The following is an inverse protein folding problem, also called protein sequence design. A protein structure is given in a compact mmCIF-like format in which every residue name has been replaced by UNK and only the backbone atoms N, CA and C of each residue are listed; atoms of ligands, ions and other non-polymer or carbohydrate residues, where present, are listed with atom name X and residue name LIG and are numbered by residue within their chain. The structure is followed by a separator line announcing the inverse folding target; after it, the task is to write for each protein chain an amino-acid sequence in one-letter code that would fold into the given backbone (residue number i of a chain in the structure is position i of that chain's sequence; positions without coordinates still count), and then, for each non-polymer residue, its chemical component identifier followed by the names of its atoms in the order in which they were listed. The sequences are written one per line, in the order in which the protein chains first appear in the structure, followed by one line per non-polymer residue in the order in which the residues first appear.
data_IF_510130027569
#
_entry.id   IF_510130027569
#
_cell.length_a   1.000
_cell.length_b   1.000
_cell.length_c   1.000
_cell.angle_alpha   90.00
_cell.angle_beta   90.00
_cell.angle_gamma   90.00
#
_symmetry.space_group_name_H-M   'P 1'
#
loop_
_entity.id
_entity.type
_entity.pdbx_description
1 polymer ?
#
# COMPACT_ATOMS: atom_id res chain seq x y z
N UNK A 1 -3.67 -9.01 16.29
CA UNK A 1 -1.87 -9.68 16.05
C UNK A 1 -1.82 -10.81 17.34
N UNK A 2 -2.52 -10.55 18.60
CA UNK A 2 -2.19 -11.72 18.88
C UNK A 2 -3.39 -13.13 19.17
N UNK A 3 -3.88 -12.89 18.56
CA UNK A 3 -4.82 -13.75 18.50
C UNK A 3 -4.96 -14.22 16.70
N UNK A 4 -4.35 -13.50 16.08
CA UNK A 4 -4.03 -14.05 14.65
C UNK A 4 -2.36 -13.74 14.66
N UNK A 5 -0.92 -14.53 14.79
CA UNK A 5 0.06 -14.59 14.54
C UNK A 5 0.37 -14.81 13.18
N UNK A 6 0.11 -14.98 11.98
CA UNK A 6 -0.34 -15.61 10.92
C UNK A 6 -0.48 -14.09 10.37
N UNK A 7 -1.36 -13.24 10.84
CA UNK A 7 -1.44 -12.19 9.97
C UNK A 7 -0.64 -10.89 9.73
N UNK A 8 -0.32 -10.87 8.34
CA UNK A 8 0.99 -9.77 8.34
C UNK A 8 0.09 -7.96 7.97
N UNK A 9 0.63 -7.60 8.82
CA UNK A 9 -0.16 -6.03 8.95
C UNK A 9 0.22 -5.35 8.30
N UNK A 10 -0.27 -4.76 7.42
CA UNK A 10 0.61 -3.36 6.36
C UNK A 10 -0.19 -2.20 7.28
N UNK A 11 0.75 -1.10 7.17
CA UNK A 11 0.68 0.43 7.77
C UNK A 11 0.65 1.55 6.92
N UNK A 12 0.14 2.41 6.67
CA UNK A 12 0.69 4.00 5.70
C UNK A 12 1.66 3.95 6.60
N UNK A 13 2.54 4.68 5.62
CA UNK A 13 4.17 5.78 6.13
C UNK A 13 3.71 6.64 6.82
N UNK A 14 2.47 7.37 6.46
CA UNK A 14 2.20 9.24 6.99
C UNK A 14 2.19 9.61 5.38
N UNK A 15 1.69 10.69 5.63
CA UNK A 15 1.81 11.94 4.40
C UNK A 15 3.02 13.40 4.59
N UNK A 16 3.45 12.97 6.04
CA UNK A 16 4.27 14.63 6.97
C UNK A 16 5.67 14.48 6.00
N UNK A 17 6.21 13.89 4.98
CA UNK A 17 7.49 13.67 4.37
C UNK A 17 8.00 14.99 4.00
N UNK A 18 7.15 15.67 3.83
CA UNK A 18 7.67 17.21 3.59
C UNK A 18 8.48 18.26 4.76
N UNK A 19 7.98 17.49 6.03
CA UNK A 19 8.98 18.01 6.88
C UNK A 19 10.30 17.24 6.93
N UNK A 20 10.66 16.89 5.87
CA UNK A 20 11.96 16.15 5.96
C UNK A 20 12.07 14.92 6.08
N UNK A 21 13.30 14.28 7.10
CA UNK A 21 13.57 12.85 7.35
C UNK A 21 12.96 12.37 8.36
N UNK A 22 12.91 11.02 9.13
CA UNK A 22 12.51 10.82 10.33
C UNK A 22 10.81 11.52 10.90
N UNK A 23 9.87 11.08 9.31
CA UNK A 23 8.65 11.40 9.36
C UNK A 23 7.45 10.38 9.79
N UNK A 24 7.92 9.21 9.66
CA UNK A 24 7.42 7.73 9.87
C UNK A 24 6.69 7.93 11.71
N UNK A 25 6.07 7.77 11.78
CA UNK A 25 5.42 7.60 13.52
C UNK A 25 4.74 6.75 13.60
N UNK A 26 4.58 6.33 14.53
CA UNK A 26 3.25 5.57 15.21
C UNK A 26 1.61 5.25 14.24
N UNK A 27 1.50 3.81 13.87
CA UNK A 27 2.19 2.54 14.49
C UNK A 27 2.83 2.24 13.10
N UNK A 28 3.36 3.12 11.92
CA UNK A 28 3.89 2.66 10.80
C UNK A 28 5.48 2.34 11.46
N UNK A 29 6.05 3.08 12.34
CA UNK A 29 7.09 2.78 13.10
C UNK A 29 7.19 1.02 13.75
N UNK A 30 6.16 -0.05 13.66
CA UNK A 30 6.41 -1.26 14.31
C UNK A 30 7.60 -2.08 13.63
N UNK A 31 8.04 -3.11 14.51
CA UNK A 31 9.68 -3.81 14.04
C UNK A 31 8.44 -5.20 13.32
N UNK A 32 7.42 -5.66 13.37
CA UNK A 32 6.56 -6.51 12.65
C UNK A 32 5.71 -6.44 12.05
N UNK A 33 5.54 -5.33 11.33
CA UNK A 33 4.45 -4.82 10.37
C UNK A 33 5.46 -4.29 9.34
N UNK A 34 4.58 -4.35 7.69
CA UNK A 34 5.10 -3.38 7.16
C UNK A 34 4.64 -2.23 6.78
N UNK A 35 5.83 -1.44 6.72
CA UNK A 35 5.04 0.00 6.35
C UNK A 35 5.00 0.62 5.18
N UNK A 36 4.32 0.98 4.43
CA UNK A 36 3.86 1.15 2.93
C UNK A 36 4.05 3.00 2.72
N UNK A 37 5.31 2.62 2.30
CA UNK A 37 5.26 4.89 1.24
C UNK A 37 4.80 4.98 0.17
N UNK A 38 4.66 6.02 -0.47
CA UNK A 38 3.95 6.69 -1.76
C UNK A 38 5.06 6.86 -2.52
N UNK A 39 4.92 6.54 -3.90
CA UNK A 39 5.72 6.97 -5.31
C UNK A 39 4.55 7.56 -5.75
N UNK A 40 4.69 8.62 -6.85
CA UNK A 40 3.97 8.58 -8.26
C UNK A 40 3.56 7.61 -9.31
N UNK A 41 2.46 7.79 -10.05
CA UNK A 41 2.43 6.67 -10.58
C UNK A 41 2.86 6.87 -12.54
N UNK A 42 3.02 5.97 -13.10
CA UNK A 42 3.81 6.12 -14.60
C UNK A 42 2.60 6.79 -15.58
N UNK A 43 1.33 6.55 -14.82
CA UNK A 43 0.33 6.90 -15.69
C UNK A 43 0.43 7.97 -16.86
N UNK A 44 0.30 8.21 -17.98
CA UNK A 44 0.46 8.60 -19.38
C UNK A 44 0.18 10.57 -18.83
N UNK A 45 -1.01 10.59 -17.91
CA UNK A 45 -1.47 11.66 -18.06
C UNK A 45 -0.33 12.94 -16.90
N UNK A 46 0.97 12.04 -16.52
CA UNK A 46 2.10 13.27 -15.77
C UNK A 46 3.51 12.95 -16.38
N UNK A 47 3.36 12.25 -18.11
CA UNK A 47 4.51 12.26 -18.84
C UNK A 47 4.98 11.07 -18.44
N UNK A 48 5.90 11.03 -19.51
CA UNK A 48 7.22 10.16 -18.82
C UNK A 48 8.07 10.52 -18.55
N UNK A 49 7.62 9.97 -17.51
CA UNK A 49 8.92 10.05 -16.13
C UNK A 49 9.04 9.21 -14.87
N UNK A 50 10.78 9.15 -14.93
CA UNK A 50 11.27 8.73 -13.33
C UNK A 50 9.86 8.10 -12.32
N UNK A 51 9.82 6.90 -12.18
CA UNK A 51 8.92 6.81 -10.61
C UNK A 51 10.07 7.46 -9.69
N UNK A 52 9.41 8.35 -8.78
CA UNK A 52 9.85 9.32 -7.98
C UNK A 52 9.01 8.81 -6.51
N UNK A 53 9.65 9.28 -5.24
CA UNK A 53 8.66 8.50 -4.26
C UNK A 53 8.53 10.42 -3.93
N UNK A 54 6.91 10.51 -3.65
CA UNK A 54 6.16 11.39 -3.72
C UNK A 54 7.08 12.43 -2.39
N UNK A 55 6.57 13.37 -2.84
CA UNK A 55 7.44 14.41 -1.58
C UNK A 55 6.95 14.30 -0.38
N UNK A 56 5.45 14.04 -0.16
CA UNK A 56 4.74 13.98 1.11
C UNK A 56 4.87 12.88 2.03
N UNK A 57 5.23 11.75 1.18
CA UNK A 57 5.42 10.54 2.04
C UNK A 57 6.28 10.75 3.04
N UNK A 58 6.07 10.21 3.82
CA UNK A 58 6.90 10.11 5.00
C UNK A 58 8.11 9.30 5.17
N UNK A 59 8.98 9.65 5.50
CA UNK A 59 10.48 9.21 5.47
C UNK A 59 11.08 8.79 6.56
N UNK A 60 11.67 7.57 6.63
CA UNK A 60 12.38 7.42 7.67
C UNK A 60 13.81 8.13 7.93
N UNK A 61 15.13 7.84 9.08
CA UNK A 61 15.00 6.50 9.89
C UNK A 61 13.51 6.78 10.62
N UNK A 62 13.46 5.87 11.79
CA UNK A 62 12.24 5.81 12.66
C UNK A 62 13.01 7.09 13.91
N UNK A 63 12.70 7.98 14.88
CA UNK A 63 12.64 8.37 15.78
C UNK A 63 13.24 7.53 16.63
N UNK A 64 14.60 7.83 17.48
CA UNK A 64 14.59 7.36 18.39
C UNK A 64 16.05 5.76 18.71
N UNK A 65 15.56 5.06 17.49
CA UNK A 65 16.06 4.07 17.30
C UNK A 65 16.70 3.63 15.45
N UNK A 66 16.34 4.46 14.63
CA UNK A 66 17.16 5.17 13.11
C UNK A 66 16.88 3.54 12.60
N UNK A 67 15.88 2.92 12.55
CA UNK A 67 15.42 1.65 11.49
C UNK A 67 14.70 2.59 10.59
N UNK A 68 15.45 1.80 9.48
CA UNK A 68 15.08 1.70 8.15
C UNK A 68 13.21 1.80 8.18
N UNK A 69 12.60 3.02 7.80
CA UNK A 69 11.31 3.13 7.53
C UNK A 69 10.95 3.75 6.22
N UNK A 70 9.93 3.61 4.88
CA UNK A 70 9.13 2.85 4.99
C UNK A 70 9.84 1.46 4.16
N UNK A 71 9.20 0.55 4.58
CA UNK A 71 9.84 -1.17 4.00
C UNK A 71 9.72 -1.13 2.68
N UNK A 72 8.70 -0.81 1.78
CA UNK A 72 8.22 -1.08 0.72
C UNK A 72 7.59 0.56 0.66
N UNK A 73 8.09 0.72 -0.80
CA UNK A 73 7.02 1.97 -1.74
C UNK A 73 6.37 1.30 -2.78
N UNK A 74 5.28 1.64 -3.18
CA UNK A 74 4.14 1.53 -3.95
C UNK A 74 3.51 2.89 -4.62
N UNK A 75 3.05 2.83 -5.57
CA UNK A 75 2.35 3.81 -6.36
C UNK A 75 1.02 4.26 -5.48
N UNK A 76 1.08 5.78 -5.15
CA UNK A 76 -0.22 6.18 -4.51
C UNK A 76 -0.68 7.67 -4.76
N UNK A 77 -0.18 8.28 -5.55
CA UNK A 77 -0.14 10.01 -6.33
C UNK A 77 -1.83 10.10 -6.84
N UNK A 78 -2.10 8.89 -7.78
CA UNK A 78 -2.97 9.09 -8.29
C UNK A 78 -4.28 7.62 -8.66
N UNK A 79 -4.54 7.35 -7.50
CA UNK A 79 -4.98 6.06 -7.59
C UNK A 79 -6.53 6.31 -7.75
N UNK A 80 -7.01 5.92 -8.72
CA UNK A 80 -8.71 6.05 -9.50
C UNK A 80 -9.42 4.63 -8.57
N UNK A 81 -10.22 4.83 -7.63
CA UNK A 81 -11.20 4.11 -6.77
C UNK A 81 -12.42 4.35 -6.37
N UNK A 82 -12.95 3.25 -6.08
CA UNK A 82 -14.37 3.57 -5.59
C UNK A 82 -14.50 4.78 -4.69
N UNK A 83 -15.63 5.06 -5.54
CA UNK A 83 -16.01 6.69 -4.02
C UNK A 83 -17.33 6.16 -3.28
N UNK A 84 -16.72 5.71 -2.01
CA UNK A 84 -17.52 5.51 -0.78
C UNK A 84 -18.73 6.25 -0.76
N UNK A 85 -20.16 5.17 -0.64
CA UNK A 85 -21.55 5.86 -0.01
C UNK A 85 -21.43 7.10 0.53
N UNK A 86 -22.74 7.84 0.11
CA UNK A 86 -22.54 9.44 0.54
C UNK A 86 -21.07 9.98 0.30
N UNK A 87 -20.28 10.14 -0.32
CA UNK A 87 -18.78 11.01 -0.38
C UNK A 87 -19.69 11.78 -1.97
N UNK A 88 -19.04 12.85 -2.39
CA UNK A 88 -19.21 13.59 -3.37
C UNK A 88 -20.81 14.25 -3.94
N UNK A 89 -20.73 14.73 -5.39
CA UNK A 89 -22.19 15.08 -5.59
C UNK A 89 -23.23 13.99 -5.57
N UNK A 90 -23.07 13.01 -5.66
CA UNK A 90 -24.12 11.96 -5.63
C UNK A 90 -24.25 11.70 -3.76
N UNK A 91 -24.12 12.30 -3.54
CA UNK A 91 -24.97 12.36 -1.61
C UNK A 91 -25.84 12.41 -1.42
N UNK A 92 -27.00 12.40 -2.72
CA UNK A 92 -28.51 12.37 -3.02
C UNK A 92 -28.39 10.72 -3.40
N UNK A 93 -28.20 9.68 -3.58
CA UNK A 93 -27.95 8.28 -4.11
C UNK A 93 -29.53 7.65 -2.76
N UNK A 94 -30.59 7.34 -3.05
CA UNK A 94 -31.26 6.60 -2.14
C UNK A 94 -30.98 5.82 -1.39
N UNK A 95 -31.37 5.33 -0.55
CA UNK A 95 -30.98 4.28 -0.03
C UNK A 95 -31.26 2.90 -0.76
N UNK A 96 -30.38 2.19 -1.37
CA UNK A 96 -30.58 0.73 -1.86
C UNK A 96 -30.37 1.08 -3.68
N UNK A 97 -30.05 2.72 -3.56
CA UNK A 97 -28.69 2.74 -5.05
C UNK A 97 -27.39 2.45 -4.94
N UNK A 98 -27.19 1.41 -6.04
CA UNK A 98 -25.42 1.46 -5.94
C UNK A 98 -24.82 2.35 -6.96
N UNK A 99 -24.10 3.57 -6.29
CA UNK A 99 -23.36 4.22 -6.91
C UNK A 99 -21.90 3.74 -7.31
N UNK A 100 -21.56 3.35 -9.01
CA UNK A 100 -20.38 2.68 -9.55
C UNK A 100 -19.45 4.29 -9.53
N UNK A 101 -19.67 4.96 -8.84
CA UNK A 101 -18.83 5.88 -9.34
C UNK A 101 -17.21 6.13 -8.45
N UNK A 102 -16.22 6.52 -9.30
CA UNK A 102 -14.62 6.32 -8.78
C UNK A 102 -14.45 7.50 -8.69
N UNK A 103 -13.56 7.75 -7.94
CA UNK A 103 -12.54 8.83 -7.50
C UNK A 103 -10.89 8.65 -7.50
N UNK A 104 -10.39 9.89 -7.86
CA UNK A 104 -8.64 10.16 -7.50
C UNK A 104 -8.72 10.09 -6.41
N UNK A 105 -7.94 9.34 -5.80
CA UNK A 105 -7.41 10.10 -4.45
C UNK A 105 -5.80 9.73 -4.45
N UNK A 106 -5.10 10.23 -3.82
CA UNK A 106 -3.53 10.46 -2.95
C UNK A 106 -3.36 10.38 -1.54
N UNK A 107 -1.99 9.40 -1.64
CA UNK A 107 -1.49 9.20 -0.02
C UNK A 107 -1.01 7.85 0.11
N UNK A 108 -0.30 7.82 1.11
CA UNK A 108 0.35 6.43 1.58
C UNK A 108 -1.61 5.92 2.01
N UNK A 109 -2.32 6.83 1.98
CA UNK A 109 -3.59 5.59 2.32
C UNK A 109 -4.06 4.79 1.14
N UNK A 110 -3.52 5.10 -0.06
CA UNK A 110 -4.25 4.99 -1.11
C UNK A 110 -2.99 3.66 -1.82
N UNK A 111 -1.47 3.87 -1.42
CA UNK A 111 -0.29 2.81 -1.55
C UNK A 111 -0.63 1.47 -0.92
N UNK A 112 -0.69 1.36 0.70
CA UNK A 112 -1.16 0.67 1.30
C UNK A 112 -1.96 -0.27 1.06
N UNK A 113 -3.05 0.02 0.55
CA UNK A 113 -4.44 -1.00 0.10
C UNK A 113 -3.46 -1.55 -1.41
N UNK A 114 -3.12 -0.69 -2.23
CA UNK A 114 -2.17 -1.66 -3.10
C UNK A 114 -1.13 -2.94 -3.15
N UNK A 115 -0.74 -2.39 -1.98
CA UNK A 115 0.50 -3.31 -1.71
C UNK A 115 -0.13 -4.55 -1.10
N UNK A 116 -1.42 -4.13 -0.33
CA UNK A 116 -1.85 -5.53 0.05
C UNK A 116 -2.71 -6.25 -0.84
N UNK A 117 -3.17 -5.80 -1.68
CA UNK A 117 -3.54 -6.82 -2.95
C UNK A 117 -2.17 -7.27 -3.59
N UNK A 118 -1.14 -6.89 -4.03
CA UNK A 118 0.09 -7.85 -4.15
C UNK A 118 0.24 -8.36 -3.13
N UNK A 119 0.30 -8.72 -1.61
CA UNK A 119 0.46 -9.15 -0.84
C UNK A 119 -0.01 -10.63 -1.03
N UNK A 120 -1.65 -10.23 -0.96
CA UNK A 120 -2.36 -11.17 -0.86
C UNK A 120 -1.93 -12.76 -2.10
N UNK A 121 -2.13 -11.89 -3.00
CA UNK A 121 -1.28 -12.69 -4.63
C UNK A 121 -0.42 -13.56 -4.04
N UNK A 122 0.50 -13.11 -3.38
CA UNK A 122 1.95 -13.67 -3.60
C UNK A 122 1.62 -14.43 -2.14
N UNK A 123 0.75 -14.54 -1.57
CA UNK A 123 0.18 -15.36 -0.32
C UNK A 123 -0.64 -16.63 -0.98
N UNK A 124 -1.92 -16.26 -1.75
CA UNK A 124 -2.43 -16.96 -2.57
C UNK A 124 -1.15 -18.27 -3.01
N UNK A 125 -0.12 -17.73 -4.13
CA UNK A 125 0.62 -18.40 -5.09
C UNK A 125 1.44 -19.31 -4.03
N UNK A 126 1.43 -19.15 -2.66
CA UNK A 126 2.16 -20.04 -1.73
C UNK A 126 1.34 -20.85 -1.00
N UNK A 127 -0.22 -21.16 -0.66
CA UNK A 127 -1.03 -21.82 -0.51
C UNK A 127 -1.95 -22.63 -1.33
N UNK A 128 -2.19 -21.77 -2.88
CA UNK A 128 -2.61 -23.05 -3.80
C UNK A 128 -1.61 -24.05 -4.05
N UNK A 129 -0.70 -23.82 -3.82
CA UNK A 129 0.54 -25.13 -4.30
C UNK A 129 1.01 -25.01 -5.30
N UNK A 130 1.56 -24.15 -6.00
CA UNK A 130 1.71 -23.82 -7.09
C UNK A 130 3.48 -23.40 -7.65
N UNK A 131 3.92 -22.80 -5.95
CA UNK A 131 4.88 -22.69 -5.53
C UNK A 131 5.52 -24.39 -5.17
N UNK A 132 5.02 -25.64 -4.69
CA UNK A 132 4.99 -27.22 -4.58
C UNK A 132 5.61 -27.55 -6.35
N UNK A 133 4.64 -27.29 -7.19
CA UNK A 133 4.61 -27.34 -8.29
C UNK A 133 5.79 -27.10 -9.03
N UNK A 134 6.16 -25.84 -8.92
CA UNK A 134 6.95 -25.38 -9.24
C UNK A 134 8.72 -25.72 -8.93
N UNK A 135 9.08 -26.14 -7.67
CA UNK A 135 9.72 -26.48 -7.41
C UNK A 135 9.85 -28.11 -8.13
N UNK A 136 8.94 -28.84 -8.32
CA UNK A 136 8.84 -30.51 -8.92
C UNK A 136 9.38 -30.46 -9.72
N UNK A 137 8.63 -29.03 -10.66
CA UNK A 137 9.29 -28.51 -12.53
C UNK A 137 10.45 -28.08 -12.51
N UNK A 138 11.48 -27.47 -11.68
CA UNK A 138 12.67 -27.46 -11.07
C UNK A 138 14.03 -28.04 -10.69
N UNK A 139 12.91 -29.44 -10.19
CA UNK A 139 14.14 -30.85 -9.78
C UNK A 139 14.51 -30.22 -8.73
N UNK A 140 14.19 -29.19 -7.53
CA UNK A 140 14.30 -29.12 -6.25
C UNK A 140 13.74 -29.83 -5.23
N UNK A 141 12.73 -30.49 -5.53
CA UNK A 141 12.24 -31.41 -4.92
C UNK A 141 12.25 -33.05 -5.51
N UNK A 142 12.64 -33.82 -4.94
CA UNK A 142 12.83 -34.88 -5.01
C UNK A 142 11.24 -35.82 -4.37
#
# INVERSE_FOLDING_TARGET
MYDHPQALVLVAAGNEGAGGFSTVSSPANTKNGLSVGCSGSTHARYGPGRVRVSAFSSRGPTVGDARIKPDVVVPGEQVLSALGRGRGPQHDAAPGQESCAAVYMRGTSMASPVLAGHVLLVRQYFEDGAYAAALREAGLCG
#
